data_IF_309526310008
#
_entry.id   IF_309526310008
#
_cell.length_a   1.000
_cell.length_b   1.000
_cell.length_c   1.000
_cell.angle_alpha   90.00
_cell.angle_beta   90.00
_cell.angle_gamma   90.00
#
_symmetry.space_group_name_H-M   'P 1'
#
loop_
_entity.id
_entity.type
_entity.pdbx_description
1 polymer ?
#
# COMPACT_ATOMS: atom_id res chain seq x y z
N UNK A 1 -6.56 0.88 -25.41
CA UNK A 1 -7.00 2.67 -24.60
C UNK A 1 -6.83 2.18 -23.13
N UNK A 2 -6.38 2.90 -22.69
CA UNK A 2 -6.37 2.86 -20.85
C UNK A 2 -7.63 3.72 -20.50
N UNK A 3 -7.85 2.76 -19.97
CA UNK A 3 -9.64 3.12 -19.92
C UNK A 3 -9.77 4.58 -18.32
N UNK A 4 -10.31 5.30 -18.72
CA UNK A 4 -10.61 6.32 -18.15
C UNK A 4 -10.36 6.34 -16.16
N UNK A 5 -9.60 7.13 -16.02
CA UNK A 5 -9.65 7.13 -13.93
C UNK A 5 -10.85 7.36 -13.54
N UNK A 6 -11.38 6.52 -12.86
CA UNK A 6 -12.06 6.63 -12.42
C UNK A 6 -12.23 6.37 -10.52
N UNK A 7 -12.74 7.89 -9.55
CA UNK A 7 -12.30 7.75 -8.53
C UNK A 7 -13.61 7.73 -8.14
N UNK A 8 -14.17 6.69 -6.71
CA UNK A 8 -14.87 7.03 -5.71
C UNK A 8 -14.79 8.25 -4.80
N UNK A 9 -15.84 9.05 -4.54
CA UNK A 9 -15.56 10.19 -3.24
C UNK A 9 -17.00 10.06 -2.63
N UNK A 10 -17.34 10.76 -1.45
CA UNK A 10 -17.90 10.89 -0.60
C UNK A 10 -18.48 12.42 -0.33
N UNK A 11 -19.68 12.89 -0.60
CA UNK A 11 -19.76 14.39 0.04
C UNK A 11 -19.49 14.61 1.96
N UNK A 12 -19.09 15.36 1.71
CA UNK A 12 -18.79 15.65 3.90
C UNK A 12 -19.85 16.22 4.51
N UNK A 13 -21.51 16.08 3.76
CA UNK A 13 -22.16 16.41 4.51
C UNK A 13 -22.97 16.02 6.15
N UNK A 14 -21.92 15.02 6.27
CA UNK A 14 -21.97 14.37 7.71
C UNK A 14 -20.57 14.67 8.05
N UNK A 15 -19.56 15.38 7.79
CA UNK A 15 -17.88 15.32 8.16
C UNK A 15 -18.19 15.73 9.60
N UNK A 16 -17.80 15.32 10.59
CA UNK A 16 -17.01 15.99 11.73
C UNK A 16 -16.13 14.95 12.65
N UNK A 17 -15.65 15.20 13.44
CA UNK A 17 -14.30 14.31 14.42
C UNK A 17 -15.13 14.52 15.39
N UNK A 18 -15.85 13.81 15.60
CA UNK A 18 -16.63 13.06 16.82
C UNK A 18 -16.06 12.28 17.42
N UNK A 19 -14.98 11.41 17.49
CA UNK A 19 -14.47 10.31 18.46
C UNK A 19 -12.57 10.82 18.60
N UNK A 20 -12.24 9.69 18.91
CA UNK A 20 -10.49 9.95 18.86
C UNK A 20 -9.90 8.14 18.26
N UNK A 21 -9.80 8.04 16.98
CA UNK A 21 -9.61 6.81 16.60
C UNK A 21 -7.47 6.69 16.05
N UNK A 22 -7.11 8.34 16.14
CA UNK A 22 -6.01 8.41 15.68
C UNK A 22 -5.66 9.40 16.24
N UNK A 23 -4.21 9.69 16.30
CA UNK A 23 -3.12 10.90 16.84
C UNK A 23 -3.90 12.59 16.62
N UNK A 24 -4.04 12.68 15.28
CA UNK A 24 -4.49 13.87 14.76
C UNK A 24 -5.95 14.26 15.34
N UNK A 25 -6.60 13.15 15.78
CA UNK A 25 -7.85 13.42 16.09
C UNK A 25 -8.19 14.33 17.43
N UNK A 26 -6.99 13.82 18.46
CA UNK A 26 -6.82 14.31 19.67
C UNK A 26 -6.64 16.31 19.48
N UNK A 27 -7.28 16.54 20.55
CA UNK A 27 -7.82 17.88 20.69
C UNK A 27 -8.93 18.31 19.61
N UNK A 28 -9.13 17.65 18.98
CA UNK A 28 -10.03 18.17 17.52
C UNK A 28 -11.49 17.37 17.41
N UNK A 29 -11.88 17.23 18.28
CA UNK A 29 -13.61 16.87 18.39
C UNK A 29 -14.43 18.30 18.18
N UNK A 30 -15.34 18.33 17.40
CA UNK A 30 -16.32 18.71 17.24
C UNK A 30 -15.72 20.43 16.49
N UNK A 31 -14.50 20.60 16.49
CA UNK A 31 -13.49 21.64 16.02
C UNK A 31 -13.49 21.80 14.56
N UNK A 32 -14.02 21.08 13.70
CA UNK A 32 -14.13 21.26 12.01
C UNK A 32 -15.21 22.29 11.98
N UNK A 33 -14.69 23.05 10.76
CA UNK A 33 -15.83 23.50 10.20
C UNK A 33 -16.62 22.96 8.81
N UNK A 34 -17.71 22.45 8.76
CA UNK A 34 -18.33 22.17 8.18
C UNK A 34 -18.33 22.56 6.67
N UNK A 35 -18.73 24.06 6.75
CA UNK A 35 -18.40 24.87 5.55
C UNK A 35 -16.96 24.68 5.13
N UNK A 36 -16.02 24.75 5.71
CA UNK A 36 -14.65 24.87 5.09
C UNK A 36 -14.38 23.57 4.78
N UNK A 37 -15.08 22.75 5.48
CA UNK A 37 -14.63 20.99 4.90
C UNK A 37 -15.95 21.06 3.54
N UNK A 38 -16.45 21.24 3.50
CA UNK A 38 -17.45 21.75 2.18
C UNK A 38 -16.75 21.89 0.73
N UNK A 39 -16.22 23.26 1.39
CA UNK A 39 -15.56 24.07 0.35
C UNK A 39 -14.13 23.62 -0.47
N UNK A 40 -13.45 23.04 1.00
CA UNK A 40 -12.23 22.06 0.61
C UNK A 40 -12.50 21.01 -0.51
N UNK A 41 -13.41 20.01 0.09
CA UNK A 41 -13.66 18.71 -0.83
C UNK A 41 -14.14 19.20 -1.64
N UNK A 42 -14.95 20.46 -2.30
CA UNK A 42 -15.64 20.56 -3.46
C UNK A 42 -14.08 21.06 -4.21
N UNK A 43 -13.40 21.78 -4.14
CA UNK A 43 -12.01 22.22 -4.40
C UNK A 43 -11.46 21.04 -4.83
N UNK A 44 -11.16 19.89 -4.57
CA UNK A 44 -10.48 18.81 -4.81
C UNK A 44 -11.47 18.25 -5.55
N UNK A 45 -12.62 18.07 -5.48
CA UNK A 45 -13.78 17.16 -6.37
C UNK A 45 -13.54 17.77 -7.69
N UNK A 46 -13.46 19.37 -8.03
CA UNK A 46 -13.40 20.27 -9.20
C UNK A 46 -11.84 19.66 -9.60
N UNK A 47 -11.17 19.82 -8.93
CA UNK A 47 -9.36 19.56 -9.56
C UNK A 47 -9.58 17.89 -9.94
N UNK A 48 -10.13 16.98 -9.55
CA UNK A 48 -10.39 15.64 -9.60
C UNK A 48 -11.14 15.83 -11.42
N UNK A 49 -12.13 15.97 -10.85
CA UNK A 49 -12.55 15.76 -12.38
C UNK A 49 -12.54 16.36 -13.66
N UNK A 50 -11.46 17.16 -13.52
CA UNK A 50 -10.37 17.51 -14.58
C UNK A 50 -9.27 16.43 -15.18
N UNK A 51 -9.07 15.37 -14.46
CA UNK A 51 -8.73 14.37 -14.53
C UNK A 51 -9.16 12.80 -14.86
N UNK A 52 -10.17 12.68 -14.39
CA UNK A 52 -11.29 11.50 -13.77
C UNK A 52 -12.52 11.71 -13.85
N UNK A 53 -13.02 10.55 -14.18
CA UNK A 53 -14.66 10.53 -13.52
C UNK A 53 -14.29 10.25 -12.44
N UNK A 54 -15.79 11.25 -11.74
CA UNK A 54 -16.26 10.60 -10.34
C UNK A 54 -17.45 10.47 -10.15
N UNK A 55 -17.08 9.65 -9.50
CA UNK A 55 -18.33 8.67 -9.03
C UNK A 55 -18.55 8.88 -7.44
N UNK A 56 -19.92 9.30 -6.81
CA UNK A 56 -20.29 9.22 -5.63
C UNK A 56 -21.00 8.47 -4.87
N UNK A 57 -20.83 8.18 -3.41
CA UNK A 57 -21.56 7.69 -2.59
C UNK A 57 -21.79 8.60 -1.70
N UNK A 58 -23.44 8.23 -0.83
CA UNK A 58 -24.30 8.93 -0.76
C UNK A 58 -23.91 8.83 1.11
N UNK A 59 -23.02 10.08 1.72
CA UNK A 59 -23.21 10.27 2.71
C UNK A 59 -24.60 9.73 4.20
N UNK A 60 -23.89 9.16 4.93
CA UNK A 60 -24.88 8.76 6.09
C UNK A 60 -24.63 9.33 7.13
N UNK A 61 -25.75 9.74 8.05
CA UNK A 61 -25.84 10.41 8.71
C UNK A 61 -25.02 9.26 10.37
N UNK A 62 -24.57 9.91 10.96
CA UNK A 62 -23.92 9.09 12.10
C UNK A 62 -22.55 8.01 11.72
N UNK A 63 -22.03 8.39 10.69
CA UNK A 63 -21.25 8.06 9.44
C UNK A 63 -19.84 9.07 9.44
N UNK A 64 -19.62 10.13 10.25
CA UNK A 64 -18.38 11.05 9.72
C UNK A 64 -17.23 11.44 9.08
N UNK A 65 -16.89 9.67 9.15
CA UNK A 65 -15.55 9.17 8.42
C UNK A 65 -15.93 8.29 6.82
N UNK A 66 -17.12 8.18 6.43
CA UNK A 66 -17.78 8.02 5.13
C UNK A 66 -16.84 8.85 3.88
N UNK A 67 -16.13 10.31 4.51
CA UNK A 67 -15.73 10.84 3.28
C UNK A 67 -14.43 10.49 3.36
N UNK A 68 -14.01 9.60 3.48
CA UNK A 68 -12.50 8.98 3.66
C UNK A 68 -12.45 7.47 2.80
N UNK A 69 -12.90 7.61 1.54
CA UNK A 69 -13.40 6.58 0.84
C UNK A 69 -12.33 5.36 0.26
N UNK A 70 -10.98 6.06 0.65
CA UNK A 70 -9.99 5.21 0.36
C UNK A 70 -10.43 3.70 1.39
N UNK A 71 -10.78 3.85 2.25
CA UNK A 71 -10.97 2.86 3.23
C UNK A 71 -12.26 1.76 3.06
N UNK A 72 -13.12 2.47 1.60
CA UNK A 72 -14.20 2.05 1.72
C UNK A 72 -13.60 0.39 1.07
N UNK A 73 -12.49 -0.35 0.59
CA UNK A 73 -11.92 -1.28 -0.08
C UNK A 73 -10.74 -1.31 -0.96
N UNK A 74 -9.99 -2.15 -1.42
CA UNK A 74 -9.66 -2.58 -2.37
C UNK A 74 -9.71 -2.74 -3.91
N UNK A 75 -9.79 -2.25 -4.38
CA UNK A 75 -10.20 -2.78 -6.45
C UNK A 75 -9.07 -2.84 -6.98
N UNK A 76 -9.12 -3.89 -7.78
CA UNK A 76 -8.27 -4.69 -8.95
C UNK A 76 -9.27 -4.89 -9.73
N UNK A 77 -9.11 -4.60 -11.08
CA UNK A 77 -10.09 -4.99 -12.03
C UNK A 77 -11.80 -5.05 -11.79
N UNK A 78 -12.60 -5.96 -11.64
CA UNK A 78 -13.68 -5.81 -11.52
C UNK A 78 -13.82 -6.46 -10.17
N UNK A 79 -12.97 -6.75 -9.59
CA UNK A 79 -13.37 -7.45 -7.76
C UNK A 79 -12.73 -6.12 -6.79
N UNK A 80 -13.23 -6.34 -5.71
CA UNK A 80 -13.38 -5.49 -4.56
C UNK A 80 -13.15 -6.30 -3.31
N UNK A 81 -11.77 -5.99 -2.21
CA UNK A 81 -11.92 -6.70 -0.98
C UNK A 81 -12.38 -5.44 -0.40
N UNK A 82 -13.55 -6.08 0.69
CA UNK A 82 -14.66 -4.70 0.87
C UNK A 82 -13.04 -4.67 2.57
N UNK A 83 -13.47 -3.42 2.95
CA UNK A 83 -12.71 -3.20 4.56
C UNK A 83 -13.52 -3.76 5.57
N UNK A 84 -12.68 -3.86 6.49
CA UNK A 84 -13.17 -4.51 8.00
C UNK A 84 -12.48 -3.93 9.04
N UNK A 85 -13.03 -2.50 9.09
CA UNK A 85 -12.59 -1.63 9.99
C UNK A 85 -12.28 -2.43 11.19
N UNK A 86 -11.01 -2.17 11.89
CA UNK A 86 -10.47 -2.11 13.59
C UNK A 86 -11.37 -1.18 13.97
N UNK A 87 -11.54 -0.37 14.33
CA UNK A 87 -12.47 0.88 15.17
C UNK A 87 -14.04 -0.01 15.01
N UNK A 88 -14.66 -0.16 15.91
CA UNK A 88 -16.29 0.12 15.83
C UNK A 88 -17.06 1.32 15.40
N UNK A 89 -16.34 2.74 15.76
CA UNK A 89 -17.20 4.16 14.91
C UNK A 89 -17.12 3.46 13.55
N UNK A 90 -16.56 2.86 13.02
CA UNK A 90 -16.26 3.08 11.35
C UNK A 90 -17.08 1.70 10.77
N UNK A 91 -17.23 0.42 11.70
CA UNK A 91 -17.49 -0.83 11.34
C UNK A 91 -19.10 -0.56 10.58
N UNK A 92 -19.92 0.13 11.04
CA UNK A 92 -21.01 0.48 10.18
C UNK A 92 -21.39 1.33 8.73
N UNK A 93 -19.95 1.48 8.38
CA UNK A 93 -19.84 2.28 6.98
C UNK A 93 -20.01 1.30 6.24
N UNK A 94 -19.58 -0.32 6.33
CA UNK A 94 -19.04 -1.22 5.62
C UNK A 94 -20.17 -1.50 4.82
N UNK A 95 -21.80 -1.31 5.21
CA UNK A 95 -22.60 -2.30 4.77
C UNK A 95 -23.21 -1.25 3.55
N UNK A 96 -22.47 0.24 3.51
CA UNK A 96 -22.83 1.49 2.50
C UNK A 96 -22.22 1.20 1.48
N UNK A 97 -20.79 0.79 1.74
CA UNK A 97 -19.93 0.67 0.63
C UNK A 97 -20.05 -0.77 0.02
N UNK A 98 -20.59 -1.75 0.46
CA UNK A 98 -20.64 -2.99 0.10
C UNK A 98 -21.98 -2.90 -1.08
N UNK A 99 -22.84 -2.43 -0.57
CA UNK A 99 -24.38 -2.21 -1.44
C UNK A 99 -23.75 -1.67 -3.10
N UNK A 100 -22.87 -0.29 -2.66
CA UNK A 100 -22.21 0.14 -3.45
C UNK A 100 -22.02 0.11 -4.78
N UNK A 101 -20.95 -1.27 -4.05
CA UNK A 101 -19.57 -2.22 -5.26
C UNK A 101 -20.73 -3.30 -5.83
N UNK A 102 -22.00 -3.79 -5.34
CA UNK A 102 -23.16 -4.92 -5.37
C UNK A 102 -23.75 -4.28 -6.39
N UNK A 103 -24.17 -3.01 -6.46
CA UNK A 103 -24.89 -2.27 -7.50
C UNK A 103 -24.26 -1.97 -8.90
N UNK A 104 -22.98 -1.87 -8.59
CA UNK A 104 -21.73 -1.68 -10.14
C UNK A 104 -21.44 -2.86 -10.41
N UNK A 105 -21.70 -4.52 -9.62
CA UNK A 105 -21.73 -5.59 -10.54
C UNK A 105 -20.20 -5.87 -9.96
N UNK A 106 -19.39 -5.36 -9.14
CA UNK A 106 -18.18 -5.75 -8.48
C UNK A 106 -18.33 -6.75 -7.91
N UNK A 107 -17.31 -8.07 -8.24
CA UNK A 107 -17.05 -8.69 -7.40
C UNK A 107 -16.43 -9.14 -6.09
N UNK A 108 -17.28 -8.75 -4.78
CA UNK A 108 -17.28 -8.33 -3.19
C UNK A 108 -17.09 -9.58 -2.69
N UNK A 109 -15.27 -9.18 -2.20
CA UNK A 109 -14.65 -10.70 -1.20
C UNK A 109 -14.50 -9.59 -0.11
N UNK A 110 -14.91 -10.16 1.55
CA UNK A 110 -14.71 -9.60 2.53
C UNK A 110 -14.13 -10.87 3.62
N UNK A 111 -13.47 -10.40 4.07
CA UNK A 111 -12.44 -10.71 5.48
C UNK A 111 -13.19 -11.96 6.87
N UNK A 112 -12.62 -11.94 7.40
CA UNK A 112 -13.66 -12.71 8.56
C UNK A 112 -13.74 -11.38 9.35
N UNK A 113 -14.52 -11.76 10.41
CA UNK A 113 -14.81 -10.74 11.08
C UNK A 113 -13.75 -9.94 12.08
N UNK A 114 -13.49 -11.13 12.35
CA UNK A 114 -11.52 -10.69 13.40
C UNK A 114 -10.49 -10.40 12.65
N UNK A 115 -10.71 -10.64 11.40
CA UNK A 115 -9.23 -9.86 10.68
C UNK A 115 -9.78 -8.60 10.27
N UNK A 116 -8.98 -7.36 10.55
CA UNK A 116 -8.96 -6.19 10.20
C UNK A 116 -8.29 -5.75 9.03
N UNK A 117 -8.43 -4.95 8.43
CA UNK A 117 -7.99 -4.69 6.72
C UNK A 117 -8.48 -3.21 6.10
N UNK A 118 -8.09 -1.96 5.84
CA UNK A 118 -8.56 -0.82 5.65
C UNK A 118 -8.54 -0.45 4.16
N UNK A 119 -8.90 -1.52 3.54
CA UNK A 119 -9.16 -0.95 1.69
C UNK A 119 -7.94 -0.63 1.01
N UNK A 120 -7.79 0.45 0.06
CA UNK A 120 -7.05 1.34 -0.03
C UNK A 120 -6.16 1.92 0.73
N UNK A 121 -6.70 2.66 2.03
CA UNK A 121 -5.83 2.96 2.88
C UNK A 121 -4.53 2.30 3.02
N UNK A 122 -4.37 0.99 3.01
CA UNK A 122 -3.32 0.06 3.60
C UNK A 122 -2.88 -1.47 2.48
N UNK A 123 -3.62 -0.76 1.14
CA UNK A 123 -3.03 -1.61 0.44
C UNK A 123 -3.17 -0.58 -0.78
N UNK A 124 -1.82 -0.15 -1.85
CA UNK A 124 -1.46 0.47 -2.87
C UNK A 124 -1.24 0.02 -3.82
N UNK A 125 -1.41 -0.36 -5.06
CA UNK A 125 -0.66 -0.80 -6.39
C UNK A 125 0.54 0.05 -6.58
N UNK A 126 1.62 -0.71 -6.93
CA UNK A 126 2.46 0.02 -7.51
C UNK A 126 1.77 0.30 -8.99
N UNK A 127 2.64 1.20 -9.10
CA UNK A 127 2.34 2.06 -10.34
C UNK A 127 3.14 1.48 -11.53
N UNK A 128 3.90 0.17 -11.57
CA UNK A 128 4.75 -0.43 -12.73
C UNK A 128 3.44 -1.63 -13.27
N UNK A 129 2.57 -1.77 -11.85
CA UNK A 129 1.61 -2.94 -12.43
C UNK A 129 2.33 -4.15 -11.79
N UNK A 130 3.45 -4.43 -11.48
CA UNK A 130 3.66 -5.16 -10.53
C UNK A 130 3.36 -6.31 -9.40
N UNK A 131 3.11 -5.18 -8.12
CA UNK A 131 2.86 -6.09 -7.13
C UNK A 131 2.25 -5.18 -6.33
N UNK A 132 1.40 -5.39 -5.18
CA UNK A 132 0.76 -4.36 -4.26
C UNK A 132 1.40 -4.50 -3.03
N UNK A 133 1.43 -2.84 -2.62
CA UNK A 133 2.41 -2.28 -1.35
C UNK A 133 0.75 -2.54 -0.53
N UNK A 134 1.23 -3.49 0.78
CA UNK A 134 0.48 -3.46 2.19
C UNK A 134 0.82 -3.73 3.18
N UNK A 135 0.32 -2.19 4.12
CA UNK A 135 0.59 -2.18 5.18
C UNK A 135 -0.01 -3.07 6.37
N UNK A 136 0.96 -3.08 7.45
CA UNK A 136 -0.12 -3.62 8.88
C UNK A 136 0.57 -2.57 10.11
N UNK A 137 -0.21 -2.97 11.16
CA UNK A 137 0.53 -2.79 12.48
C UNK A 137 -0.39 -1.36 13.42
N UNK A 138 -1.06 -1.33 12.49
CA UNK A 138 -2.06 0.23 13.38
C UNK A 138 -3.42 -0.50 13.04
N UNK A 139 -3.89 -0.84 11.72
CA UNK A 139 -5.66 -0.87 11.53
C UNK A 139 -5.49 -1.91 10.33
N UNK A 140 -4.56 -2.37 9.84
CA UNK A 140 -4.62 -3.47 9.42
C UNK A 140 -3.83 -4.88 9.78
N UNK A 141 -4.21 -5.84 9.41
CA UNK A 141 -3.05 -7.22 10.28
C UNK A 141 -2.89 -7.69 9.30
N UNK A 142 -1.59 -8.21 9.06
CA UNK A 142 -0.64 -8.99 8.31
C UNK A 142 -1.34 -10.19 7.82
N UNK A 143 -2.32 -10.95 9.06
CA UNK A 143 -3.08 -12.37 8.60
C UNK A 143 -3.70 -11.63 7.30
N UNK A 144 -4.10 -10.86 6.67
CA UNK A 144 -5.15 -10.36 6.24
C UNK A 144 -4.47 -10.31 4.98
N UNK A 145 -2.97 -10.55 4.73
CA UNK A 145 -2.48 -10.05 2.98
C UNK A 145 -2.58 -11.50 2.51
N UNK A 146 -2.48 -12.53 3.21
CA UNK A 146 -2.60 -14.09 2.32
C UNK A 146 -3.99 -14.11 1.31
N UNK A 147 -5.14 -13.74 2.25
CA UNK A 147 -6.49 -13.25 1.33
C UNK A 147 -5.77 -11.92 0.29
N UNK A 148 -5.42 -11.73 0.07
CA UNK A 148 -5.47 -10.09 -0.82
C UNK A 148 -4.78 -10.94 -2.23
N UNK A 149 -3.72 -11.78 -2.00
CA UNK A 149 -3.16 -12.83 -2.81
C UNK A 149 -3.74 -13.43 -2.99
N UNK A 150 -4.13 -14.09 -2.92
CA UNK A 150 -5.43 -14.78 -3.22
C UNK A 150 -6.49 -15.00 -4.12
N UNK A 151 -7.12 -13.68 -3.27
CA UNK A 151 -8.40 -13.10 -4.04
C UNK A 151 -8.05 -12.22 -5.58
N UNK A 152 -7.24 -11.19 -5.41
CA UNK A 152 -6.20 -10.60 -6.36
C UNK A 152 -5.47 -11.60 -7.59
N UNK A 153 -5.01 -12.47 -6.97
CA UNK A 153 -3.54 -13.20 -7.88
C UNK A 153 -2.39 -12.23 -8.35
N UNK A 154 -2.35 -11.40 -6.81
CA UNK A 154 -1.15 -10.64 -7.02
C UNK A 154 -0.06 -10.63 -6.25
N UNK A 155 1.56 -10.50 -6.17
CA UNK A 155 1.89 -10.42 -4.71
C UNK A 155 1.99 -9.27 -3.97
N UNK A 156 2.18 -9.79 -2.90
CA UNK A 156 1.55 -8.40 -1.75
C UNK A 156 2.93 -8.19 -1.21
N UNK A 157 3.55 -7.30 -1.08
CA UNK A 157 4.71 -6.84 -0.08
C UNK A 157 4.72 -5.96 1.26
N UNK A 158 4.44 -6.87 2.33
CA UNK A 158 3.95 -6.37 3.59
C UNK A 158 5.01 -5.25 4.07
N UNK A 159 4.50 -4.09 4.77
CA UNK A 159 5.07 -2.93 5.38
C UNK A 159 4.67 -2.82 6.63
N UNK A 160 5.88 -2.75 7.27
CA UNK A 160 5.20 -2.46 9.07
C UNK A 160 5.30 -1.15 8.75
N UNK A 161 4.26 -0.64 9.84
CA UNK A 161 4.58 0.63 10.16
C UNK A 161 4.33 1.09 11.79
N UNK A 162 5.76 1.88 12.14
CA UNK A 162 6.26 1.92 13.28
C UNK A 162 5.81 3.37 14.06
N UNK A 163 5.52 4.11 13.25
CA UNK A 163 4.83 5.71 13.28
C UNK A 163 3.13 5.80 13.29
N UNK A 164 2.60 5.84 14.57
CA UNK A 164 1.46 6.46 15.12
C UNK A 164 0.83 7.30 14.59
N UNK A 165 1.65 8.38 14.08
CA UNK A 165 0.94 9.67 13.18
C UNK A 165 0.52 8.71 11.79
N UNK A 166 1.20 8.30 11.18
CA UNK A 166 1.18 7.08 9.96
C UNK A 166 0.37 6.28 10.04
N UNK A 167 -0.67 5.80 10.55
CA UNK A 167 -1.50 4.46 11.11
C UNK A 167 -2.36 3.96 9.94
N UNK A 168 -2.05 4.56 8.30
CA UNK A 168 -2.30 3.72 7.17
C UNK A 168 -1.30 4.06 6.38
N UNK A 169 -1.39 3.23 5.45
CA UNK A 169 0.23 2.87 4.32
C UNK A 169 0.01 4.53 3.42
N UNK A 170 -1.20 4.91 3.10
CA UNK A 170 -1.42 5.98 2.01
C UNK A 170 -0.87 7.11 2.67
N UNK A 171 -0.79 7.57 4.38
CA UNK A 171 -0.39 8.38 4.76
C UNK A 171 0.48 9.22 4.67
N UNK A 172 1.82 8.33 4.33
CA UNK A 172 3.12 8.31 4.65
C UNK A 172 3.83 7.44 3.16
N UNK A 173 2.76 7.11 1.97
CA UNK A 173 3.69 6.27 1.08
C UNK A 173 2.48 6.32 -0.47
N UNK A 174 2.89 6.26 -1.36
CA UNK A 174 2.22 7.10 -2.61
C UNK A 174 3.33 6.58 -3.82
N UNK A 175 2.95 5.49 -4.45
CA UNK A 175 3.23 4.86 -5.48
C UNK A 175 2.55 5.89 -6.62
N UNK A 176 3.88 6.14 -7.59
CA UNK A 176 3.58 7.44 -8.57
C UNK A 176 4.32 6.56 -10.07
N UNK A 177 3.53 7.04 -11.19
CA UNK A 177 3.55 6.75 -12.22
C UNK A 177 5.45 6.43 -12.59
N UNK A 178 5.26 5.23 -13.68
CA UNK A 178 6.52 4.61 -13.96
C UNK A 178 7.48 4.33 -13.04
N UNK A 179 6.45 3.61 -11.40
CA UNK A 179 7.09 2.68 -10.61
C UNK A 179 8.42 3.48 -9.50
N UNK A 180 8.24 5.23 -9.97
CA UNK A 180 8.75 6.14 -8.40
C UNK A 180 7.68 6.01 -7.47
N UNK A 181 8.28 6.14 -6.29
CA UNK A 181 7.93 5.98 -4.70
C UNK A 181 8.28 7.80 -4.02
N UNK A 182 7.21 8.31 -3.86
CA UNK A 182 6.79 9.38 -2.77
C UNK A 182 6.56 8.31 -1.47
N UNK A 183 7.71 8.92 -0.01
CA UNK A 183 7.39 8.41 0.93
C UNK A 183 8.05 8.66 2.24
N UNK A 184 8.08 8.51 3.39
CA UNK A 184 8.59 8.81 4.89
C UNK A 184 8.83 7.49 4.71
N UNK A 185 10.44 7.19 5.10
CA UNK A 185 11.07 6.38 5.44
C UNK A 185 10.77 5.98 7.35
N UNK A 186 10.63 7.24 7.95
CA UNK A 186 10.83 7.18 9.66
C UNK A 186 9.57 6.38 10.03
N UNK A 187 8.27 6.05 9.09
CA UNK A 187 7.13 5.94 9.57
C UNK A 187 7.39 4.23 9.44
N UNK A 188 8.32 3.43 8.97
CA UNK A 188 8.60 2.20 8.34
C UNK A 188 9.52 1.61 9.52
N UNK A 189 9.52 -0.01 9.92
CA UNK A 189 10.59 -0.49 10.50
C UNK A 189 11.78 -0.43 9.86
N UNK A 190 13.08 -0.85 9.88
CA UNK A 190 13.76 -1.17 9.48
C UNK A 190 13.87 -2.65 8.03
N UNK A 191 13.21 -3.59 7.87
CA UNK A 191 12.83 -4.55 7.37
C UNK A 191 11.84 -3.89 6.13
N UNK A 192 11.26 -2.81 6.51
CA UNK A 192 9.96 -3.02 5.51
C UNK A 192 11.01 -1.30 4.92
N UNK A 193 11.60 -0.59 5.53
CA UNK A 193 12.75 -0.01 4.63
C UNK A 193 13.71 -0.45 3.42
N UNK A 194 14.17 -1.71 4.23
CA UNK A 194 15.24 -2.30 3.53
C UNK A 194 14.17 -3.54 2.16
N UNK A 195 12.94 -3.72 2.09
CA UNK A 195 11.87 -4.08 1.04
C UNK A 195 11.45 -3.05 0.56
N UNK A 196 11.58 -2.06 0.51
CA UNK A 196 11.50 -0.54 -0.25
C UNK A 196 12.53 -0.22 -1.09
N UNK A 197 13.53 -0.33 -0.72
CA UNK A 197 14.74 -0.63 -1.31
C UNK A 197 15.11 -1.21 -2.38
N UNK A 198 15.46 -2.78 -2.09
CA UNK A 198 15.48 -4.20 -3.21
C UNK A 198 14.22 -3.84 -4.31
N UNK A 199 13.65 -3.01 -3.80
CA UNK A 199 12.08 -3.32 -4.80
C UNK A 199 12.16 -2.01 -5.90
N UNK A 200 12.53 -0.73 -5.15
CA UNK A 200 12.32 0.32 -5.91
C UNK A 200 13.73 0.92 -6.04
N UNK A 201 14.33 1.36 -7.30
CA UNK A 201 15.26 1.80 -7.67
C UNK A 201 15.92 3.21 -6.78
N UNK A 202 17.16 3.05 -6.37
CA UNK A 202 17.14 4.54 -5.85
C UNK A 202 17.14 6.06 -6.44
N UNK A 203 16.93 5.99 -7.99
CA UNK A 203 16.64 7.14 -8.64
C UNK A 203 15.16 7.33 -9.04
N UNK A 204 14.51 6.38 -8.67
CA UNK A 204 13.16 6.15 -8.48
C UNK A 204 12.58 6.53 -6.99
N UNK A 205 12.97 6.40 -5.62
CA UNK A 205 13.10 6.60 -4.55
C UNK A 205 12.97 8.69 -4.55
N UNK A 206 11.87 8.93 -3.78
CA UNK A 206 11.66 10.06 -3.22
C UNK A 206 11.77 9.98 -1.98
N UNK A 207 12.27 10.04 -1.00
CA UNK A 207 11.96 10.52 0.49
C UNK A 207 11.94 11.79 0.93
N UNK A 208 10.74 11.53 1.54
CA UNK A 208 10.31 13.33 1.67
C UNK A 208 11.08 13.64 3.43
N UNK A 209 10.37 14.87 3.66
CA UNK A 209 10.96 15.56 5.30
C UNK A 209 9.99 15.17 6.11
N UNK A 210 10.47 15.21 7.48
CA UNK A 210 8.81 15.12 8.26
C UNK A 210 8.19 16.70 8.08
N UNK A 211 8.96 17.38 7.87
CA UNK A 211 7.90 18.77 7.38
C UNK A 211 6.97 18.54 6.18
N UNK A 212 6.88 17.76 5.23
CA UNK A 212 6.42 17.36 3.77
C UNK A 212 5.36 16.05 4.88
N UNK A 213 6.26 15.28 5.15
CA UNK A 213 5.12 14.21 5.93
C UNK A 213 3.93 14.63 7.02
N UNK A 214 4.16 15.27 7.45
CA UNK A 214 3.06 16.67 8.70
C UNK A 214 1.96 17.09 7.86
N UNK A 215 2.14 17.66 6.72
CA UNK A 215 1.34 18.08 5.99
C UNK A 215 0.67 16.77 4.73
N UNK A 216 0.89 15.74 5.39
CA UNK A 216 0.62 14.57 4.38
C UNK A 216 1.09 14.45 2.78
N UNK A 217 1.97 15.04 2.81
CA UNK A 217 2.53 15.39 1.13
C UNK A 217 2.29 13.76 0.23
N UNK A 218 2.38 12.19 1.23
CA UNK A 218 2.48 11.29 0.34
C UNK A 218 0.93 10.86 0.45
N UNK A 219 0.15 11.44 0.95
CA UNK A 219 -1.37 11.42 1.13
C UNK A 219 -2.29 12.06 -0.29
N UNK A 220 -1.84 11.46 -1.65
CA UNK A 220 -1.85 12.29 -2.47
C UNK A 220 -2.29 11.34 -4.50
N UNK A 221 -3.05 12.01 -4.63
CA UNK A 221 -3.54 11.16 -5.85
C UNK A 221 -2.71 11.41 -7.22
N UNK A 222 -2.33 10.21 -7.59
CA UNK A 222 -0.85 10.09 -8.85
C UNK A 222 -2.25 9.83 -9.96
N UNK A 223 -2.56 10.69 -11.03
CA UNK A 223 -3.37 10.92 -12.19
C UNK A 223 -2.17 10.99 -13.59
N UNK A 224 -1.94 9.52 -14.01
CA UNK A 224 -1.66 10.26 -15.78
C UNK A 224 -2.37 9.67 -16.66
N UNK A 225 -2.60 10.91 -17.53
CA UNK A 225 -3.51 11.00 -18.77
C UNK A 225 -3.01 11.35 -19.67
N UNK A 226 -3.37 11.64 -21.18
CA UNK A 226 -3.20 11.93 -22.54
C UNK A 226 -3.83 13.26 -22.69
N UNK A 227 -3.15 14.72 -23.13
CA UNK A 227 -3.88 15.62 -23.38
C UNK A 227 -2.35 15.83 -24.79
N UNK A 228 -3.37 16.23 -25.43
CA UNK A 228 -3.14 16.58 -26.69
C UNK A 228 -2.16 15.43 -27.53
N UNK A 229 -2.30 14.10 -27.50
CA UNK A 229 -0.78 13.39 -27.51
C UNK A 229 -0.06 13.09 -26.77
N UNK A 230 0.19 14.00 -25.76
CA UNK A 230 1.18 14.03 -24.84
C UNK A 230 0.80 13.28 -23.18
N UNK A 231 1.65 12.79 -22.74
CA UNK A 231 1.50 12.12 -21.17
C UNK A 231 1.72 13.05 -20.68
N UNK A 232 0.78 13.17 -19.21
CA UNK A 232 0.71 14.21 -18.27
C UNK A 232 0.73 13.42 -17.17
N UNK A 233 1.36 13.90 -15.90
CA UNK A 233 1.47 13.00 -14.72
C UNK A 233 1.14 14.30 -13.46
N UNK A 234 0.11 13.77 -13.23
CA UNK A 234 -0.36 14.71 -11.88
C UNK A 234 -0.55 14.39 -10.83
N UNK A 235 0.44 14.89 -9.61
CA UNK A 235 0.00 14.70 -8.53
C UNK A 235 -1.00 15.44 -7.54
N UNK A 236 -1.73 15.25 -7.31
CA UNK A 236 -2.87 15.88 -6.27
C UNK A 236 -2.74 15.55 -5.19
N UNK A 237 -2.22 17.13 -4.30
CA UNK A 237 -2.25 16.55 -2.28
C UNK A 237 -2.12 17.86 -1.98
N UNK A 238 -2.30 17.36 -0.86
CA UNK A 238 -2.48 18.63 0.13
C UNK A 238 -1.82 20.07 0.45
N UNK A 239 -0.07 19.76 0.59
CA UNK A 239 0.50 20.75 -0.09
C UNK A 239 2.02 20.47 0.34
N UNK A 240 2.95 21.06 -0.34
CA UNK A 240 4.59 20.15 -0.51
C UNK A 240 5.18 21.79 -0.36
N UNK A 241 6.79 21.24 0.20
CA UNK A 241 7.61 22.48 0.45
C UNK A 241 7.76 22.72 -1.15
N UNK A 242 9.07 23.87 -0.98
CA UNK A 242 9.24 24.18 -2.44
C UNK A 242 10.14 23.02 -2.94
N UNK A 243 11.04 22.41 -2.27
CA UNK A 243 11.94 21.59 -2.33
C UNK A 243 11.27 20.15 -2.99
N UNK A 244 10.34 19.81 -2.36
CA UNK A 244 9.23 18.54 -3.16
C UNK A 244 8.32 18.95 -4.43
N UNK A 245 8.04 20.32 -4.67
CA UNK A 245 7.73 20.50 -5.78
C UNK A 245 8.93 20.52 -6.74
N UNK A 246 9.99 20.96 -6.42
CA UNK A 246 11.09 20.88 -7.31
C UNK A 246 11.23 19.74 -7.81
N UNK A 247 11.74 19.27 -7.11
CA UNK A 247 12.04 17.16 -7.12
C UNK A 247 11.13 16.60 -8.19
N UNK A 248 9.84 16.44 -7.91
CA UNK A 248 8.64 16.46 -8.25
C UNK A 248 8.72 16.89 -9.64
N UNK A 249 8.61 18.19 -10.35
CA UNK A 249 8.54 18.64 -11.11
C UNK A 249 9.46 18.38 -12.32
N UNK A 250 11.13 18.00 -12.10
CA UNK A 250 12.29 17.20 -12.21
C UNK A 250 11.98 15.71 -13.26
N UNK A 251 11.37 15.44 -12.27
CA UNK A 251 10.80 14.11 -12.68
C UNK A 251 9.52 13.73 -13.59
N UNK A 252 9.33 15.03 -14.08
CA UNK A 252 8.09 15.56 -15.20
C UNK A 252 6.62 15.08 -14.32
N UNK A 253 6.70 15.09 -13.07
CA UNK A 253 5.40 15.17 -12.63
C UNK A 253 4.65 17.04 -12.12
N UNK A 254 3.64 17.10 -12.57
CA UNK A 254 2.54 18.48 -12.26
C UNK A 254 2.10 18.47 -10.55
N UNK A 255 2.61 19.30 -9.82
CA UNK A 255 1.98 18.63 -8.44
C UNK A 255 0.84 20.08 -8.55
N UNK A 256 -0.10 19.68 -8.46
CA UNK A 256 -1.79 20.65 -8.23
C UNK A 256 -2.22 20.83 -6.45
N UNK A 257 -1.58 21.30 -5.30
CA UNK A 257 -2.39 21.72 -4.25
C UNK A 257 -3.85 22.23 -4.26
N UNK A 258 -4.34 21.58 -2.87
CA UNK A 258 -5.63 21.41 -2.69
C UNK A 258 -5.67 21.41 -1.34
N UNK A 259 -5.49 22.60 -0.54
CA UNK A 259 -5.82 22.55 0.36
C UNK A 259 -7.09 21.94 1.39
N UNK A 260 -6.22 21.10 2.08
CA UNK A 260 -7.52 20.02 3.20
C UNK A 260 -7.45 20.31 4.30
N UNK A 261 -7.41 21.40 5.06
CA UNK A 261 -6.83 21.21 6.82
C UNK A 261 -8.13 20.97 7.72
N UNK A 262 -9.10 21.50 6.78
CA UNK A 262 -10.54 20.18 8.23
C UNK A 262 -10.25 18.86 7.83
N UNK A 263 -9.64 18.22 6.89
CA UNK A 263 -9.69 16.53 7.02
C UNK A 263 -8.43 16.64 7.96
N UNK A 264 -6.90 17.04 7.35
CA UNK A 264 -5.98 16.86 8.54
C UNK A 264 -6.34 16.80 9.77
N UNK A 265 -7.58 17.64 10.43
CA UNK A 265 -8.06 17.44 11.79
C UNK A 265 -8.68 15.67 11.86
N UNK A 266 -8.57 15.22 10.91
CA UNK A 266 -9.34 13.87 11.22
C UNK A 266 -8.10 12.31 10.85
N UNK A 267 -6.98 13.36 10.58
CA UNK A 267 -5.84 12.97 9.92
C UNK A 267 -5.55 12.07 8.65
N UNK A 268 -6.81 12.96 7.63
CA UNK A 268 -6.78 12.62 6.14
C UNK A 268 -6.67 13.39 5.17
N UNK A 269 -5.97 13.38 3.84
CA UNK A 269 -6.08 14.06 3.22
C UNK A 269 -6.40 14.12 1.59
N UNK A 270 -5.86 14.14 0.60
CA UNK A 270 -6.40 13.88 -0.73
C UNK A 270 -6.77 12.70 -1.44
N UNK A 271 -5.70 11.56 -1.10
CA UNK A 271 -5.84 10.23 -1.13
C UNK A 271 -6.57 9.45 -0.14
N UNK A 272 -7.11 9.86 1.24
CA UNK A 272 -8.15 9.14 2.03
C UNK A 272 -9.26 9.54 1.50
N UNK A 273 -9.49 10.90 1.21
CA UNK A 273 -10.93 11.22 0.12
C UNK A 273 -11.07 10.34 -1.48
N UNK A 274 -10.53 9.73 -1.52
CA UNK A 274 -10.67 8.97 -2.78
C UNK A 274 -10.61 8.03 -2.95
N UNK A 275 -11.10 6.95 -3.67
CA UNK A 275 -10.45 5.29 -4.09
C UNK A 275 -10.76 5.48 -5.40
N UNK A 276 -9.44 5.05 -5.96
CA UNK A 276 -10.03 4.45 -7.71
C UNK A 276 -10.34 3.25 -7.60
N UNK A 277 -11.40 3.07 -8.47
CA UNK A 277 -12.00 2.01 -8.87
C UNK A 277 -12.30 1.42 -10.06
N UNK A 278 -10.94 2.00 -11.14
CA UNK A 278 -10.69 1.62 -12.22
C UNK A 278 -8.73 0.92 -12.10
N UNK A 279 -8.51 0.37 -10.68
CA UNK A 279 -7.09 -0.12 -10.81
C UNK A 279 -6.91 -1.27 -11.41
N UNK A 280 -6.34 -1.07 -12.32
CA UNK A 280 -5.69 -2.24 -13.58
C UNK A 280 -5.24 -3.63 -12.80
N UNK A 281 -6.02 -4.97 -13.40
CA UNK A 281 -5.18 -5.79 -12.67
C UNK A 281 -3.83 -5.97 -13.51
N UNK A 282 -2.83 -6.12 -12.37
CA UNK A 282 -1.57 -6.27 -13.07
C UNK A 282 -1.27 -7.55 -14.26
N UNK A 283 -0.43 -7.21 -14.90
CA UNK A 283 -0.53 -8.19 -16.08
C UNK A 283 0.20 -9.35 -15.42
N UNK A 284 -0.56 -10.21 -15.55
CA UNK A 284 0.03 -11.72 -15.17
C UNK A 284 1.85 -11.69 -15.25
N UNK A 285 2.18 -11.88 -13.91
CA UNK A 285 3.88 -12.00 -14.29
C UNK A 285 3.81 -13.04 -15.65
N UNK A 286 4.14 -12.21 -16.39
CA UNK A 286 5.27 -13.07 -17.68
C UNK A 286 5.56 -14.08 -17.84
N UNK A 287 4.49 -15.44 -17.59
CA UNK A 287 5.50 -16.60 -17.03
C UNK A 287 6.84 -16.77 -17.31
N UNK A 288 7.62 -16.19 -16.93
CA UNK A 288 9.39 -16.52 -16.56
C UNK A 288 9.42 -17.61 -15.96
N UNK A 289 10.03 -18.51 -16.33
CA UNK A 289 9.66 -20.02 -15.77
C UNK A 289 10.22 -19.54 -14.80
N UNK A 290 9.39 -19.85 -13.73
CA UNK A 290 9.92 -19.26 -12.38
C UNK A 290 11.03 -20.58 -12.45
N UNK A 291 11.93 -20.82 -11.83
CA UNK A 291 12.75 -21.85 -11.92
C UNK A 291 12.53 -22.07 -10.17
N UNK A 292 12.35 -23.14 -9.54
CA UNK A 292 12.02 -23.08 -8.19
C UNK A 292 13.03 -24.57 -7.89
N UNK A 293 13.68 -24.03 -6.82
CA UNK A 293 14.60 -25.24 -6.18
C UNK A 293 14.28 -25.71 -4.95
N UNK A 294 14.36 -26.49 -4.51
CA UNK A 294 14.22 -26.88 -2.75
C UNK A 294 15.44 -27.25 -1.52
N UNK A 295 16.13 -26.18 -1.09
CA UNK A 295 17.14 -26.61 -0.60
C UNK A 295 17.23 -26.75 0.86
N UNK A 296 18.02 -28.19 1.42
CA UNK A 296 18.11 -28.29 2.92
C UNK A 296 19.39 -27.98 3.59
N UNK A 297 18.92 -27.60 4.87
CA UNK A 297 19.90 -26.48 5.49
C UNK A 297 19.83 -27.26 7.49
N UNK A 298 21.13 -28.08 7.56
CA UNK A 298 21.18 -28.44 9.06
C UNK A 298 22.78 -28.12 9.63
N UNK A 299 22.58 -27.65 10.85
CA UNK A 299 23.42 -27.50 11.57
C UNK A 299 22.88 -26.39 12.60
N UNK A 300 23.77 -25.75 13.21
CA UNK A 300 23.39 -24.54 14.53
C UNK A 300 23.10 -23.33 13.14
N UNK A 301 21.88 -23.37 13.02
CA UNK A 301 21.29 -22.61 12.21
C UNK A 301 21.42 -20.89 12.58
N UNK A 302 20.99 -20.69 13.65
CA UNK A 302 20.50 -19.55 14.24
C UNK A 302 21.83 -19.15 15.05
N UNK A 303 22.37 -19.40 15.78
CA UNK A 303 23.60 -19.48 16.31
C UNK A 303 24.97 -18.79 15.52
N UNK A 304 24.70 -19.54 14.51
CA UNK A 304 25.62 -19.29 13.27
C UNK A 304 25.94 -18.05 12.50
N UNK A 305 24.15 -17.61 12.29
CA UNK A 305 23.53 -16.93 11.76
C UNK A 305 23.30 -17.69 10.15
N UNK A 306 23.56 -18.50 9.92
CA UNK A 306 23.62 -19.29 8.65
C UNK A 306 21.93 -19.22 7.85
N UNK A 307 21.18 -19.13 8.57
CA UNK A 307 19.48 -18.73 8.22
C UNK A 307 19.72 -17.45 6.85
N UNK A 308 19.95 -16.19 7.88
CA UNK A 308 19.98 -15.15 7.53
C UNK A 308 20.97 -14.98 6.37
N UNK A 309 22.48 -15.65 6.56
CA UNK A 309 22.89 -15.43 5.20
C UNK A 309 22.55 -16.21 3.77
N UNK A 310 22.04 -17.16 4.45
CA UNK A 310 21.05 -18.37 3.07
C UNK A 310 20.13 -17.28 2.37
N UNK A 311 19.03 -16.31 3.55
CA UNK A 311 17.94 -15.58 3.02
C UNK A 311 18.46 -14.54 2.40
N UNK A 312 19.50 -13.47 2.92
CA UNK A 312 19.88 -12.57 2.45
C UNK A 312 20.89 -12.41 0.83
N UNK A 313 21.17 -13.78 0.86
CA UNK A 313 21.96 -14.51 -0.48
C UNK A 313 20.65 -14.53 -1.57
N UNK A 314 19.93 -15.02 -1.11
CA UNK A 314 18.54 -15.54 -1.89
C UNK A 314 18.34 -14.17 -2.73
N UNK A 315 17.92 -13.52 -1.96
CA UNK A 315 17.62 -11.62 -2.24
C UNK A 315 18.26 -10.78 -2.98
N UNK A 316 19.47 -10.73 -2.39
CA UNK A 316 21.16 -10.15 -2.55
C UNK A 316 20.82 -10.62 -4.72
N UNK A 317 20.68 -12.12 -5.06
CA UNK A 317 20.81 -12.93 -6.14
C UNK A 317 19.31 -12.52 -6.91
N UNK A 318 18.30 -11.47 -6.73
CA UNK A 318 17.35 -11.66 -7.63
C UNK A 318 16.43 -12.49 -7.58
N UNK A 319 16.60 -13.59 -6.22
CA UNK A 319 15.82 -14.94 -6.28
C UNK A 319 14.41 -14.43 -4.91
N UNK A 320 13.41 -15.11 -4.87
CA UNK A 320 12.72 -15.23 -3.73
C UNK A 320 12.89 -16.26 -3.09
N UNK A 321 12.33 -16.53 -1.72
CA UNK A 321 12.60 -17.73 -0.90
C UNK A 321 11.19 -18.18 -0.23
N UNK A 322 10.50 -19.42 -0.07
CA UNK A 322 9.47 -20.02 1.15
C UNK A 322 10.02 -20.87 1.70
N UNK A 323 10.09 -20.17 3.37
CA UNK A 323 10.23 -21.51 4.64
C UNK A 323 8.85 -22.47 4.59
N UNK A 324 9.67 -23.74 3.79
CA UNK A 324 8.88 -24.93 4.32
C UNK A 324 8.71 -25.67 5.25
N UNK A 325 9.86 -25.81 5.88
CA UNK A 325 9.63 -26.29 6.92
C UNK A 325 11.26 -25.42 7.73
N UNK A 326 10.26 -25.75 9.26
CA UNK A 326 11.68 -25.32 10.19
C UNK A 326 11.99 -26.14 11.48
N UNK A 327 12.86 -27.15 11.60
CA UNK A 327 12.60 -27.59 13.48
C UNK A 327 13.91 -27.14 14.14
N UNK A 328 13.51 -26.65 15.07
CA UNK A 328 14.61 -26.13 15.64
C UNK A 328 15.05 -27.18 16.96
N UNK A 329 16.19 -27.37 17.50
CA UNK A 329 16.69 -27.95 18.44
C UNK A 329 16.24 -27.37 19.56
N UNK A 330 15.93 -28.16 20.36
CA UNK A 330 15.36 -28.01 21.97
C UNK A 330 16.41 -27.25 22.70
N UNK A 331 17.67 -27.80 22.43
CA UNK A 331 18.82 -27.38 23.66
C UNK A 331 20.00 -26.78 22.95
N UNK A 332 20.95 -26.26 23.03
CA UNK A 332 22.01 -25.24 23.06
C UNK A 332 22.97 -26.69 21.94
N UNK A 333 23.03 -27.20 22.25
CA UNK A 333 24.03 -28.53 21.50
C UNK A 333 23.18 -28.91 20.17
N UNK A 334 21.86 -28.78 19.77
CA UNK A 334 21.32 -29.50 19.46
C UNK A 334 21.14 -29.02 17.52
N UNK A 335 21.49 -29.95 16.82
CA UNK A 335 21.23 -29.34 15.17
C UNK A 335 19.49 -28.79 14.76
N UNK A 336 19.39 -27.91 14.26
CA UNK A 336 18.05 -27.10 13.71
C UNK A 336 18.23 -27.71 12.32
N UNK A 337 17.04 -27.66 11.82
CA UNK A 337 16.63 -28.19 10.09
C UNK A 337 15.87 -27.07 9.38
N UNK A 338 16.33 -26.79 8.29
CA UNK A 338 15.06 -25.88 7.50
C UNK A 338 15.67 -26.22 6.59
N UNK A 339 14.02 -26.15 5.28
CA UNK A 339 13.73 -26.71 4.02
C UNK A 339 12.89 -25.13 3.55
N UNK A 340 13.96 -25.13 2.23
CA UNK A 340 13.67 -23.50 1.71
C UNK A 340 14.02 -23.73 0.70
N UNK A 341 12.49 -23.29 0.21
CA UNK A 341 11.79 -23.17 -1.37
C UNK A 341 12.67 -21.51 -1.65
N UNK A 342 13.35 -22.05 -3.23
CA UNK A 342 14.01 -20.82 -4.06
C UNK A 342 13.83 -20.66 -5.04
N UNK A 343 13.19 -19.77 -5.54
CA UNK A 343 12.70 -19.01 -6.57
C UNK A 343 13.36 -18.05 -7.29
N UNK A 344 13.59 -17.84 -8.18
CA UNK A 344 14.52 -17.42 -9.72
C UNK A 344 13.81 -16.96 -10.68
N UNK A 345 13.90 -15.87 -11.26
CA UNK A 345 13.01 -15.56 -12.31
C UNK A 345 13.39 -15.90 -13.97
N UNK A 346 14.85 -16.69 -14.03
CA UNK A 346 15.49 -17.43 -15.36
C UNK A 346 16.69 -18.49 -14.74
N UNK A 347 16.83 -19.15 -15.65
CA UNK A 347 17.73 -20.53 -14.89
C UNK A 347 19.38 -19.99 -14.31
N UNK A 348 19.87 -18.75 -15.43
CA UNK A 348 20.77 -18.37 -15.30
C UNK A 348 20.70 -18.08 -13.44
N UNK A 349 19.79 -17.31 -13.35
CA UNK A 349 19.99 -16.15 -11.93
C UNK A 349 19.84 -17.34 -10.81
N UNK A 350 18.76 -18.36 -11.04
CA UNK A 350 18.92 -19.45 -10.36
C UNK A 350 20.25 -20.26 -10.31
N UNK A 351 21.11 -20.64 -11.44
CA UNK A 351 22.42 -21.35 -11.43
C UNK A 351 23.36 -20.46 -10.16
N UNK A 352 23.25 -19.46 -10.46
CA UNK A 352 24.05 -18.36 -9.37
C UNK A 352 23.83 -18.24 -8.12
N UNK A 353 22.18 -17.89 -7.67
CA UNK A 353 21.76 -18.09 -6.44
C UNK A 353 22.61 -19.36 -5.80
N UNK A 354 22.12 -20.38 -6.26
CA UNK A 354 22.14 -22.15 -6.15
C UNK A 354 23.83 -22.33 -6.05
N UNK A 355 24.46 -21.89 -6.60
CA UNK A 355 26.12 -22.14 -6.54
C UNK A 355 26.72 -21.21 -5.20
N UNK A 356 26.38 -20.05 -4.73
CA UNK A 356 26.50 -19.04 -3.56
C UNK A 356 26.10 -19.72 -2.45
N UNK A 357 24.71 -21.18 -2.69
CA UNK A 357 24.24 -21.77 -1.68
C UNK A 357 24.30 -22.86 -1.12
N UNK A 358 25.25 -23.47 -2.06
CA UNK A 358 25.95 -24.52 -1.95
C UNK A 358 27.38 -24.14 -1.09
N UNK A 359 28.35 -23.07 -1.56
CA UNK A 359 29.02 -22.71 -0.75
C UNK A 359 28.94 -22.64 0.74
N UNK A 360 27.64 -21.57 1.13
CA UNK A 360 27.40 -21.73 2.49
C UNK A 360 26.80 -23.01 3.24
N UNK A 361 26.55 -24.27 2.45
CA UNK A 361 26.76 -25.30 3.00
C UNK A 361 25.03 -26.08 2.69
N UNK A 362 24.33 -25.27 1.97
CA UNK A 362 22.69 -25.91 1.36
C UNK A 362 23.09 -27.14 0.92
N UNK A 363 22.17 -28.12 0.93
CA UNK A 363 22.40 -29.40 -0.06
C UNK A 363 20.51 -29.11 -0.93
N UNK A 364 20.85 -29.21 -2.46
CA UNK A 364 19.70 -29.18 -2.90
C UNK A 364 19.02 -30.45 -3.12
N UNK A 365 17.88 -30.16 -2.89
CA UNK A 365 17.01 -31.35 -3.14
C UNK A 365 16.83 -31.42 -4.11
N UNK A 366 16.10 -33.20 -4.65
CA UNK A 366 16.26 -33.04 -5.82
C UNK A 366 14.57 -32.91 -6.80
#
# INVERSE_FOLDING_TARGET
>A
MTDAVRILMCPPHHYDVDYVINPWMEGNIHRSSRERAEEQWHQLYEVLKTYATIDLVDPQPGWPDMVFTANAGLVLGDTVVLSRFFHPERQGEEPYFQHWFEDRGYTVHQLPKSLPFEGAGDALLDRSGRWLWAGYGFRSELDAHPYLTNWLDVEVLSLRLVDRRFYHLDTCFCPLTDGYLLYYPAAFDNYSNRLIELRVPAEKRIPISELDAIEFACNAVNIDFLRDGKAERVVVMNKASDDLQQILSDRGFTVVETPLTEFLKAGGAAKCLTLRVTEPRPAAPQASVIQSRVIYLEGHLLDSGLVNRVLDTIVAGGGSFQVLNFNLGEQRLDTSAAEVKVSAPDPAVMADIMGQLIDLGAVSVP
#
